data_IF_782513370896
#
_entry.id   IF_782513370896
#
_cell.length_a   1.000
_cell.length_b   1.000
_cell.length_c   1.000
_cell.angle_alpha   90.00
_cell.angle_beta   90.00
_cell.angle_gamma   90.00
#
_symmetry.space_group_name_H-M   'P 1'
#
loop_
_entity.id
_entity.type
_entity.pdbx_description
1 polymer ?
#
# COMPACT_ATOMS: atom_id res chain seq x y z
N UNK A 1 -2.14 29.55 6.93
CA UNK A 1 -2.21 28.14 6.19
C UNK A 1 -2.06 28.46 4.73
N UNK A 2 -1.05 27.53 4.04
CA UNK A 2 -0.54 27.73 2.75
C UNK A 2 -1.18 26.43 2.29
N UNK A 3 -1.67 25.33 2.65
CA UNK A 3 -2.32 24.02 2.05
C UNK A 3 -3.39 24.71 1.22
N UNK A 4 -4.57 24.97 2.10
CA UNK A 4 -5.79 25.22 1.39
C UNK A 4 -6.08 26.12 0.01
N UNK A 5 -4.82 27.02 0.38
CA UNK A 5 -4.45 27.85 -0.84
C UNK A 5 -4.08 27.56 -2.35
N UNK A 6 -2.87 26.01 -1.71
CA UNK A 6 -2.56 25.42 -3.17
C UNK A 6 -3.84 24.66 -3.50
N UNK A 7 -4.35 24.00 -2.85
CA UNK A 7 -5.57 23.09 -3.27
C UNK A 7 -6.22 23.91 -3.82
N UNK A 8 -6.44 25.20 -3.67
CA UNK A 8 -7.62 26.03 -4.23
C UNK A 8 -7.47 26.35 -5.65
N UNK A 9 -5.63 26.47 -5.75
CA UNK A 9 -5.01 27.38 -6.94
C UNK A 9 -5.34 26.21 -8.03
N UNK A 10 -4.71 25.00 -7.30
CA UNK A 10 -4.65 23.75 -8.23
C UNK A 10 -6.13 23.39 -8.47
N UNK A 11 -7.39 23.92 -8.14
CA UNK A 11 -8.87 23.28 -8.42
C UNK A 11 -9.10 24.49 -9.10
N UNK A 12 -8.55 25.50 -9.23
CA UNK A 12 -9.28 26.28 -10.36
C UNK A 12 -8.15 26.16 -11.60
N UNK A 13 -7.33 25.79 -11.31
CA UNK A 13 -6.33 24.85 -12.56
C UNK A 13 -6.75 24.03 -12.95
N UNK A 14 -8.01 23.28 -12.89
CA UNK A 14 -8.58 21.98 -13.56
C UNK A 14 -7.25 20.59 -12.99
N UNK A 15 -6.97 21.18 -12.01
CA UNK A 15 -5.87 20.02 -11.60
C UNK A 15 -6.99 18.94 -10.29
N UNK A 16 -6.66 17.97 -10.37
CA UNK A 16 -6.69 16.65 -9.48
C UNK A 16 -5.83 17.29 -7.70
N UNK A 17 -6.20 16.52 -6.79
CA UNK A 17 -5.10 16.77 -5.73
C UNK A 17 -5.23 15.88 -4.52
N UNK A 18 -4.23 15.94 -4.15
CA UNK A 18 -3.38 14.77 -2.90
C UNK A 18 -3.11 15.33 -2.30
N UNK A 19 -3.59 14.98 -0.49
CA UNK A 19 -2.87 15.71 0.61
C UNK A 19 -2.22 14.15 1.29
N UNK A 20 -0.88 14.46 1.97
CA UNK A 20 -0.81 12.99 2.41
C UNK A 20 -0.39 13.73 3.71
N UNK A 21 -0.99 12.68 4.81
CA UNK A 21 -0.92 12.59 6.07
C UNK A 21 -0.38 11.71 7.09
N UNK A 22 0.09 11.90 8.06
CA UNK A 22 1.27 11.23 8.84
C UNK A 22 0.81 11.39 10.45
N UNK A 23 0.62 10.07 10.92
CA UNK A 23 0.60 10.18 12.06
C UNK A 23 0.86 9.03 12.70
N UNK A 24 1.09 9.06 14.31
CA UNK A 24 1.79 8.11 14.89
C UNK A 24 3.36 9.05 15.58
N UNK A 25 3.34 10.56 14.96
CA UNK A 25 4.71 11.18 15.43
C UNK A 25 4.57 11.65 17.00
N UNK A 26 5.85 11.41 17.74
CA UNK A 26 5.92 11.47 19.03
C UNK A 26 5.06 12.57 19.61
N UNK A 27 4.32 11.88 20.64
CA UNK A 27 3.70 12.93 21.48
C UNK A 27 2.61 13.65 20.39
N UNK A 28 1.79 13.48 19.73
CA UNK A 28 0.52 13.29 18.69
C UNK A 28 -0.65 12.66 19.63
N UNK A 29 -1.44 13.13 19.64
CA UNK A 29 -2.13 12.71 20.74
C UNK A 29 -3.79 12.75 19.54
N UNK A 30 -4.73 11.97 20.09
CA UNK A 30 -6.02 11.46 19.31
C UNK A 30 -6.73 12.59 18.89
N UNK A 31 -6.77 13.91 19.50
CA UNK A 31 -7.38 15.05 19.05
C UNK A 31 -6.68 16.07 18.30
N UNK A 32 -5.17 15.94 18.69
CA UNK A 32 -4.08 16.21 17.17
C UNK A 32 -4.58 15.52 15.95
N UNK A 33 -4.53 14.42 15.82
CA UNK A 33 -4.98 13.65 14.56
C UNK A 33 -6.37 13.88 14.34
N UNK A 34 -6.87 13.77 14.73
CA UNK A 34 -8.35 14.19 14.56
C UNK A 34 -8.58 15.65 14.07
N UNK A 35 -7.90 16.84 14.43
CA UNK A 35 -7.73 17.96 14.11
C UNK A 35 -7.07 18.08 12.79
N UNK A 36 -6.53 17.30 12.41
CA UNK A 36 -5.94 16.87 10.96
C UNK A 36 -6.95 16.67 9.82
N UNK A 37 -7.59 15.10 10.58
CA UNK A 37 -8.83 14.60 9.73
C UNK A 37 -9.73 15.78 9.25
N UNK A 38 -10.23 16.44 10.21
CA UNK A 38 -10.91 17.62 9.99
C UNK A 38 -10.10 19.06 9.35
N UNK A 39 -8.85 19.50 9.25
CA UNK A 39 -8.90 19.77 8.33
C UNK A 39 -8.85 19.54 6.81
N UNK A 40 -8.32 17.80 6.39
CA UNK A 40 -8.44 17.81 5.23
C UNK A 40 -9.71 17.72 4.71
N UNK A 41 -10.76 17.15 5.65
CA UNK A 41 -11.81 17.09 5.00
C UNK A 41 -12.28 18.28 4.60
N UNK A 42 -12.27 19.50 5.49
CA UNK A 42 -12.64 20.60 5.09
C UNK A 42 -11.93 20.94 3.65
N UNK A 43 -10.95 20.95 3.25
CA UNK A 43 -9.87 21.00 2.21
C UNK A 43 -10.75 20.27 1.51
N UNK A 44 -11.02 18.85 1.04
CA UNK A 44 -11.77 18.50 0.25
C UNK A 44 -10.61 18.02 -1.04
N UNK A 45 -9.78 17.29 -0.95
CA UNK A 45 -8.87 16.76 -1.93
C UNK A 45 -9.58 15.90 -2.58
N UNK A 46 -8.84 15.40 -3.95
CA UNK A 46 -9.69 14.28 -4.38
C UNK A 46 -9.00 13.37 -4.06
N UNK A 47 -7.56 13.27 -3.10
CA UNK A 47 -7.36 12.10 -2.92
C UNK A 47 -6.42 12.53 -1.51
N UNK A 48 -6.80 11.17 -0.60
CA UNK A 48 -5.98 11.56 0.90
C UNK A 48 -5.07 10.15 1.13
N UNK A 49 -3.66 10.11 1.16
CA UNK A 49 -3.13 9.31 1.87
C UNK A 49 -3.14 9.75 3.71
N UNK A 50 -2.82 8.35 4.36
CA UNK A 50 -2.16 8.79 5.43
C UNK A 50 -1.44 7.46 6.06
N UNK A 51 -0.51 7.93 6.29
CA UNK A 51 0.83 6.86 6.73
C UNK A 51 0.74 6.42 8.28
N UNK A 52 1.45 5.88 8.60
CA UNK A 52 2.03 5.60 9.86
C UNK A 52 3.46 5.94 9.91
N UNK A 53 3.90 6.92 11.03
CA UNK A 53 4.99 7.22 10.88
C UNK A 53 5.94 6.17 11.29
N UNK A 54 7.06 5.97 10.57
CA UNK A 54 7.76 4.89 10.15
C UNK A 54 9.37 5.63 10.91
N UNK A 55 10.05 5.20 11.95
CA UNK A 55 11.32 5.73 12.26
C UNK A 55 12.49 4.91 11.29
N UNK A 56 13.03 5.44 10.70
CA UNK A 56 14.10 4.73 10.09
C UNK A 56 15.98 4.65 10.72
N UNK A 57 15.82 3.64 10.70
CA UNK A 57 17.19 3.56 11.57
C UNK A 57 18.35 4.56 10.37
N UNK A 58 19.44 4.92 11.30
CA UNK A 58 20.52 6.05 10.84
C UNK A 58 19.44 7.18 10.38
N UNK A 59 18.52 7.65 10.93
CA UNK A 59 18.22 9.40 10.93
C UNK A 59 18.35 9.57 12.47
N UNK A 60 17.87 11.02 11.84
CA UNK A 60 18.01 12.12 13.54
C UNK A 60 17.16 11.27 14.01
N UNK A 61 15.45 11.03 13.62
CA UNK A 61 14.86 11.03 14.78
C UNK A 61 15.30 9.45 15.34
N UNK A 62 15.65 8.36 14.85
CA UNK A 62 15.64 7.41 15.00
C UNK A 62 17.14 7.50 16.24
N UNK A 63 18.05 8.00 15.60
CA UNK A 63 18.99 8.74 17.52
C UNK A 63 18.19 8.96 18.41
N UNK A 64 17.50 9.46 18.19
CA UNK A 64 16.80 11.00 19.82
C UNK A 64 15.79 9.46 20.32
N UNK A 65 15.35 8.58 19.47
CA UNK A 65 14.38 7.40 20.35
C UNK A 65 15.54 6.83 21.11
N UNK A 66 16.82 6.04 20.29
CA UNK A 66 17.20 5.31 20.88
C UNK A 66 18.56 5.87 22.90
N UNK A 67 18.14 7.15 22.72
CA UNK A 67 18.52 7.87 23.59
C UNK A 67 17.56 8.33 24.42
N UNK A 68 16.10 7.82 24.32
CA UNK A 68 15.08 8.39 25.17
C UNK A 68 14.40 9.55 25.29
N UNK A 69 15.19 10.57 24.00
CA UNK A 69 14.58 11.77 24.03
C UNK A 69 13.20 11.80 23.71
N UNK A 70 13.02 11.00 22.56
CA UNK A 70 11.31 10.93 21.68
C UNK A 70 10.95 9.35 22.50
N UNK A 71 9.59 9.01 22.64
CA UNK A 71 9.58 7.74 22.41
C UNK A 71 8.90 7.09 21.40
N UNK A 72 8.87 5.75 21.28
CA UNK A 72 8.91 4.85 20.03
C UNK A 72 7.05 5.37 19.89
N UNK A 73 6.61 5.54 18.32
CA UNK A 73 5.13 4.97 18.23
C UNK A 73 4.87 3.60 18.52
N UNK A 74 3.66 3.41 19.16
CA UNK A 74 3.01 2.48 19.88
C UNK A 74 1.83 2.21 18.71
N UNK A 75 2.38 0.38 18.13
CA UNK A 75 0.92 -0.10 17.50
C UNK A 75 -0.38 -0.02 17.64
N UNK A 76 -0.33 0.21 19.27
CA UNK A 76 -1.93 0.15 19.64
C UNK A 76 -3.01 1.65 19.28
N UNK A 77 -1.83 2.57 19.61
CA UNK A 77 -2.20 4.39 19.31
C UNK A 77 -1.98 3.80 18.03
N UNK A 78 -1.52 3.54 16.97
CA UNK A 78 -1.56 3.92 15.51
C UNK A 78 -2.71 3.41 14.51
N UNK A 79 -2.70 1.84 15.47
CA UNK A 79 -4.10 1.43 14.87
C UNK A 79 -5.73 2.33 15.30
N UNK A 80 -5.81 2.75 16.70
CA UNK A 80 -6.45 4.05 16.95
C UNK A 80 -6.65 4.38 15.72
N UNK A 81 -5.51 5.17 15.03
CA UNK A 81 -5.49 6.72 14.37
C UNK A 81 -5.65 6.16 13.08
N UNK A 82 -5.51 4.92 13.01
CA UNK A 82 -5.37 4.01 11.23
C UNK A 82 -7.43 4.45 11.04
N UNK A 83 -8.11 3.55 12.24
CA UNK A 83 -9.37 3.78 12.71
C UNK A 83 -9.97 4.79 12.54
N UNK A 84 -9.76 5.67 13.00
CA UNK A 84 -10.31 7.07 12.83
C UNK A 84 -10.04 8.02 11.29
N UNK A 85 -9.23 7.52 10.81
CA UNK A 85 -8.85 8.02 9.33
C UNK A 85 -9.93 7.23 8.41
N UNK A 86 -10.03 6.35 8.84
CA UNK A 86 -10.75 5.55 7.64
C UNK A 86 -12.40 5.60 8.23
N UNK A 87 -12.85 6.23 9.39
CA UNK A 87 -13.80 6.50 10.02
C UNK A 87 -14.55 8.09 9.06
N UNK A 88 -13.39 9.17 9.48
CA UNK A 88 -13.67 10.37 9.18
C UNK A 88 -13.70 10.50 7.84
N UNK A 89 -12.50 9.94 6.87
CA UNK A 89 -12.89 10.11 5.44
C UNK A 89 -13.73 9.32 5.00
N UNK A 90 -14.33 8.22 5.42
CA UNK A 90 -15.62 7.49 5.20
C UNK A 90 -16.68 8.23 4.92
N UNK A 91 -17.16 9.00 6.27
CA UNK A 91 -17.96 10.08 6.57
C UNK A 91 -17.89 11.33 5.60
N UNK A 92 -16.76 11.45 5.20
CA UNK A 92 -16.20 12.50 3.81
C UNK A 92 -16.46 12.39 2.72
N UNK A 93 -17.14 10.74 2.29
CA UNK A 93 -17.09 10.53 1.00
C UNK A 93 -16.33 9.63 0.17
N UNK A 94 -14.99 9.59 1.12
CA UNK A 94 -13.71 9.24 0.45
C UNK A 94 -14.20 7.55 0.71
N UNK A 95 -13.55 7.20 -0.31
CA UNK A 95 -13.40 5.32 -0.54
C UNK A 95 -11.85 5.00 -0.21
N UNK A 96 -11.67 4.14 0.54
CA UNK A 96 -10.64 3.31 0.76
C UNK A 96 -10.34 2.40 -0.60
N UNK A 97 -9.27 2.36 -1.30
CA UNK A 97 -8.83 1.54 -2.39
C UNK A 97 -7.55 0.78 -1.85
N UNK A 98 -6.95 1.30 -1.20
CA UNK A 98 -5.51 0.45 -0.76
C UNK A 98 -4.92 0.78 0.56
N UNK A 99 -4.22 0.01 1.50
CA UNK A 99 -3.88 -0.16 3.00
C UNK A 99 -3.95 1.65 3.21
N UNK A 100 -3.19 2.57 2.99
CA UNK A 100 -2.84 3.74 3.40
C UNK A 100 -3.89 4.75 2.78
N UNK A 101 -4.45 4.47 1.64
CA UNK A 101 -4.86 5.53 0.38
C UNK A 101 -6.44 5.79 0.56
N UNK A 102 -7.12 6.77 0.77
CA UNK A 102 -8.72 6.91 0.53
C UNK A 102 -8.71 8.21 -0.81
N UNK A 103 -9.54 7.49 -1.44
CA UNK A 103 -9.98 8.73 -2.81
C UNK A 103 -11.44 8.66 -2.99
N UNK A 104 -11.94 10.13 -3.46
CA UNK A 104 -13.24 9.98 -4.09
C UNK A 104 -13.12 9.14 -4.99
N UNK A 105 -14.23 8.81 -5.43
CA UNK A 105 -14.58 7.89 -6.32
C UNK A 105 -14.52 8.40 -7.88
N UNK A 106 -13.51 7.56 -9.11
CA UNK A 106 -12.62 7.85 -9.60
C UNK A 106 -11.49 8.27 -9.85
N UNK A 107 -10.76 8.82 -8.58
CA UNK A 107 -9.91 9.25 -8.09
C UNK A 107 -8.96 8.68 -7.66
N UNK A 108 -8.76 7.63 -7.72
CA UNK A 108 -7.67 6.69 -7.18
C UNK A 108 -6.28 6.70 -7.87
N UNK A 109 -5.16 6.99 -7.33
CA UNK A 109 -4.17 7.53 -8.03
C UNK A 109 -3.46 6.26 -8.63
N UNK A 110 -4.01 5.92 -10.11
CA UNK A 110 -3.37 4.86 -10.88
C UNK A 110 -1.97 4.56 -10.79
N UNK A 111 -0.98 5.71 -10.31
CA UNK A 111 0.37 5.23 -10.15
C UNK A 111 0.60 4.32 -8.93
N UNK A 112 -0.45 5.07 -8.03
CA UNK A 112 -0.29 3.91 -6.72
C UNK A 112 -0.84 2.34 -6.97
N UNK A 113 -1.76 2.02 -7.51
CA UNK A 113 -2.57 1.14 -7.94
C UNK A 113 -1.54 0.07 -9.17
N UNK A 114 -0.82 0.61 -9.70
CA UNK A 114 0.42 0.39 -10.70
C UNK A 114 1.15 -0.82 -9.86
N UNK A 115 2.05 -0.24 -8.82
CA UNK A 115 2.51 -1.27 -7.72
C UNK A 115 1.93 -2.42 -7.18
N UNK A 116 0.49 -1.87 -6.94
CA UNK A 116 -0.16 -2.87 -6.05
C UNK A 116 -0.70 -3.89 -6.82
N UNK A 117 -0.98 -3.53 -8.89
CA UNK A 117 -1.25 -4.63 -9.41
C UNK A 117 -0.06 -5.05 -10.20
N UNK A 118 1.35 -5.21 -9.39
CA UNK A 118 2.40 -5.90 -9.89
C UNK A 118 2.22 -5.25 -11.39
N UNK A 119 2.29 -4.14 -11.53
CA UNK A 119 2.80 -3.50 -12.97
C UNK A 119 4.25 -2.91 -13.69
N UNK A 120 4.34 -3.03 -14.62
CA UNK A 120 6.04 -2.45 -15.21
C UNK A 120 5.49 -1.54 -14.60
N UNK A 121 6.96 -0.79 -14.04
CA UNK A 121 7.19 0.82 -14.49
C UNK A 121 9.03 1.01 -14.50
N UNK A 122 9.19 1.78 -14.57
CA UNK A 122 10.65 2.68 -14.84
C UNK A 122 10.73 3.61 -14.01
N UNK A 123 12.07 3.55 -13.29
CA UNK A 123 12.49 4.37 -12.80
C UNK A 123 13.31 5.45 -12.67
N UNK A 124 12.92 6.57 -12.69
CA UNK A 124 13.80 7.94 -13.39
C UNK A 124 14.63 8.35 -12.46
N UNK A 125 15.91 8.23 -12.87
CA UNK A 125 16.80 9.34 -11.53
C UNK A 125 17.83 8.93 -10.35
N UNK A 126 18.61 9.03 -10.00
CA UNK A 126 19.49 8.45 -8.85
C UNK A 126 18.78 7.40 -8.02
N UNK A 127 19.63 6.67 -7.59
CA UNK A 127 18.83 5.36 -6.99
C UNK A 127 17.16 4.93 -7.20
N UNK A 128 16.64 5.54 -8.43
CA UNK A 128 15.15 5.17 -8.73
C UNK A 128 15.29 3.79 -9.19
N UNK A 129 14.31 3.02 -8.61
CA UNK A 129 14.31 1.49 -8.56
C UNK A 129 13.09 1.40 -10.27
N UNK A 130 13.41 -0.04 -10.97
CA UNK A 130 12.54 -0.22 -12.31
C UNK A 130 12.34 -1.82 -11.73
N UNK A 131 10.66 -1.92 -12.11
CA UNK A 131 9.94 -3.15 -12.25
C UNK A 131 9.75 -3.77 -13.64
N UNK A 132 10.05 -4.73 -14.36
CA UNK A 132 10.02 -4.74 -15.98
C UNK A 132 9.51 -6.35 -15.84
N UNK A 133 8.56 -6.65 -15.82
CA UNK A 133 9.09 -8.34 -15.95
C UNK A 133 9.12 -9.38 -14.99
N UNK A 134 9.87 -9.91 -14.47
CA UNK A 134 10.40 -10.55 -13.56
C UNK A 134 11.85 -9.97 -12.90
N UNK A 135 12.31 -8.36 -13.78
CA UNK A 135 13.46 -8.33 -13.18
C UNK A 135 13.75 -6.96 -12.35
N UNK A 136 14.19 -6.70 -11.17
CA UNK A 136 14.29 -5.57 -10.73
C UNK A 136 15.43 -5.16 -11.31
N UNK A 137 15.69 -3.32 -10.95
CA UNK A 137 16.85 -2.97 -11.53
C UNK A 137 17.10 -1.55 -10.88
N UNK A 138 18.08 -1.17 -10.44
CA UNK A 138 18.42 0.31 -9.13
C UNK A 138 18.95 0.74 -9.99
N UNK A 139 19.29 1.73 -9.80
CA UNK A 139 19.93 3.29 -10.55
C UNK A 139 20.99 3.68 -9.77
N UNK A 140 22.14 3.77 -9.97
CA UNK A 140 23.16 4.23 -9.43
C UNK A 140 23.15 5.86 -8.75
N UNK A 141 23.09 5.64 -7.19
CA UNK A 141 22.14 6.43 -6.34
C UNK A 141 23.16 7.56 -6.00
N UNK A 142 24.59 7.93 -6.47
CA UNK A 142 25.01 8.92 -6.43
C UNK A 142 24.62 10.19 -7.57
N UNK A 143 24.20 11.58 -7.56
CA UNK A 143 23.40 12.36 -8.72
C UNK A 143 24.32 12.11 -9.91
N UNK A 144 25.60 12.61 -9.58
CA UNK A 144 27.24 13.26 -10.50
C UNK A 144 27.47 11.88 -11.33
N UNK A 145 27.51 10.66 -10.63
CA UNK A 145 27.99 9.42 -11.14
C UNK A 145 27.06 8.67 -12.28
N UNK A 146 25.41 8.84 -11.31
CA UNK A 146 24.34 8.65 -12.73
C UNK A 146 24.16 9.84 -13.75
N UNK A 147 24.23 10.85 -13.89
CA UNK A 147 24.36 12.19 -14.93
C UNK A 147 25.49 11.68 -15.66
N UNK A 148 27.08 11.15 -14.94
CA UNK A 148 27.93 10.83 -16.27
C UNK A 148 27.47 8.88 -16.84
N UNK A 149 27.07 8.38 -16.45
CA UNK A 149 26.75 6.99 -17.05
C UNK A 149 25.23 7.80 -18.12
N UNK A 150 24.85 8.34 -18.07
CA UNK A 150 23.61 9.29 -19.00
C UNK A 150 24.39 10.13 -19.81
N UNK A 151 25.54 10.79 -19.57
CA UNK A 151 26.36 12.24 -20.34
C UNK A 151 26.79 10.69 -21.41
N UNK A 152 26.99 9.76 -21.11
CA UNK A 152 28.09 9.22 -22.20
C UNK A 152 27.11 7.79 -22.62
N UNK A 153 25.83 7.79 -23.08
CA UNK A 153 24.99 6.78 -23.08
C UNK A 153 24.60 5.47 -22.62
N UNK A 154 25.24 5.48 -21.80
CA UNK A 154 25.19 4.27 -20.54
C UNK A 154 23.69 4.17 -19.65
N UNK A 155 23.25 2.66 -19.78
CA UNK A 155 21.87 3.27 -18.41
C UNK A 155 22.78 3.11 -16.93
N UNK A 156 22.05 3.83 -16.09
CA UNK A 156 22.94 4.15 -15.19
C UNK A 156 22.45 2.85 -13.87
N UNK A 157 22.09 1.70 -14.48
CA UNK A 157 21.95 0.36 -13.47
C UNK A 157 23.27 0.43 -12.53
N UNK A 158 23.34 0.02 -11.42
CA UNK A 158 24.07 -0.47 -10.32
C UNK A 158 23.95 -1.91 -10.18
N UNK A 159 22.56 -2.72 -10.09
CA UNK A 159 22.08 -3.86 -10.09
C UNK A 159 21.02 -3.97 -10.24
N UNK A 160 20.85 -5.49 -10.66
CA UNK A 160 19.38 -6.25 -10.65
C UNK A 160 19.23 -7.48 -9.93
N UNK A 161 18.16 -7.84 -9.83
CA UNK A 161 17.84 -8.93 -9.30
C UNK A 161 16.52 -9.32 -10.28
N UNK A 162 16.60 -10.77 -10.18
CA UNK A 162 15.98 -11.82 -11.32
C UNK A 162 14.75 -12.56 -10.24
N UNK A 163 13.43 -12.28 -9.92
CA UNK A 163 12.48 -12.40 -9.20
C UNK A 163 11.94 -13.92 -9.47
N UNK A 164 11.98 -14.94 -8.61
CA UNK A 164 11.66 -16.26 -9.13
C UNK A 164 10.30 -16.68 -8.61
N UNK A 165 9.96 -17.73 -9.40
CA UNK A 165 8.29 -17.49 -9.20
C UNK A 165 7.42 -18.05 -7.92
N UNK A 166 8.35 -18.29 -6.99
CA UNK A 166 8.00 -18.52 -5.56
C UNK A 166 7.63 -17.32 -5.11
N UNK A 167 8.93 -16.48 -5.03
CA UNK A 167 8.79 -15.13 -4.77
C UNK A 167 7.93 -13.95 -5.14
N UNK A 168 7.68 -13.95 -6.40
CA UNK A 168 6.39 -13.71 -8.00
C UNK A 168 5.35 -14.01 -7.16
N UNK A 169 5.10 -15.35 -6.74
CA UNK A 169 3.68 -15.54 -6.05
C UNK A 169 3.56 -15.16 -4.77
N UNK A 170 4.29 -15.17 -3.55
CA UNK A 170 4.04 -14.12 -2.63
C UNK A 170 4.06 -12.72 -2.87
N UNK A 171 4.77 -12.50 -3.55
CA UNK A 171 4.51 -10.92 -3.85
C UNK A 171 3.30 -10.46 -4.52
N UNK A 172 2.44 -11.47 -5.16
CA UNK A 172 1.38 -11.12 -5.71
C UNK A 172 0.06 -11.29 -4.74
N UNK A 173 0.45 -12.37 -3.73
CA UNK A 173 -0.32 -12.19 -3.10
C UNK A 173 -0.28 -10.99 -1.78
N UNK A 174 0.66 -10.65 -1.63
CA UNK A 174 1.20 -9.80 -0.51
C UNK A 174 0.62 -8.11 -0.79
N UNK A 175 0.93 -8.13 -2.26
CA UNK A 175 0.30 -7.09 -2.63
C UNK A 175 -1.20 -6.91 -2.74
N UNK A 176 -1.75 -7.52 -3.64
CA UNK A 176 -3.02 -7.84 -4.41
C UNK A 176 -4.11 -8.07 -2.67
N UNK A 177 -3.63 -8.43 -1.48
CA UNK A 177 -4.29 -8.51 -1.00
C UNK A 177 -5.23 -7.37 -0.52
N UNK A 178 -3.90 -6.56 -0.20
CA UNK A 178 -4.05 -4.86 0.15
C UNK A 178 -5.12 -3.76 -0.54
N UNK A 179 -5.59 -4.45 -1.38
CA UNK A 179 -6.48 -3.85 -2.60
C UNK A 179 -7.81 -4.11 -1.64
N UNK A 180 -8.52 -3.09 -1.97
CA UNK A 180 -9.97 -3.04 -1.54
C UNK A 180 -10.58 -4.28 -2.71
N UNK A 181 -9.89 -4.34 -3.53
CA UNK A 181 -11.07 -5.54 -4.58
C UNK A 181 -10.34 -6.89 -4.13
N UNK A 182 -9.23 -6.77 -3.11
CA UNK A 182 -8.68 -8.48 -2.66
C UNK A 182 -8.34 -9.37 -4.11
N UNK A 183 -7.96 -10.59 -3.52
CA UNK A 183 -7.66 -11.59 -4.48
C UNK A 183 -8.80 -12.66 -4.61
N UNK A 184 -8.61 -13.13 -6.02
CA UNK A 184 -9.50 -14.55 -5.88
C UNK A 184 -8.79 -15.63 -5.11
N UNK A 185 -9.37 -16.02 -4.49
CA UNK A 185 -9.16 -17.52 -3.76
C UNK A 185 -8.75 -18.43 -4.73
N UNK A 186 -8.97 -18.67 -5.75
CA UNK A 186 -8.74 -20.12 -6.63
C UNK A 186 -7.75 -19.70 -7.15
N UNK A 187 -6.92 -18.65 -7.12
CA UNK A 187 -5.76 -18.23 -8.54
C UNK A 187 -4.77 -18.80 -7.42
N UNK A 188 -4.80 -18.81 -5.79
CA UNK A 188 -3.88 -18.62 -5.05
C UNK A 188 -3.40 -20.50 -5.41
N UNK A 189 -2.08 -20.40 -4.95
CA UNK A 189 -1.02 -21.76 -5.37
C UNK A 189 -1.65 -22.32 -7.06
N UNK A 190 -1.58 -21.32 -7.64
CA UNK A 190 -1.42 -21.71 -9.03
C UNK A 190 -0.21 -20.44 -9.75
N UNK A 191 0.93 -21.63 -10.22
CA UNK A 191 2.33 -21.04 -10.64
C UNK A 191 1.60 -20.48 -11.64
N UNK A 192 2.25 -19.32 -12.19
CA UNK A 192 1.89 -18.78 -13.19
C UNK A 192 2.40 -19.69 -14.56
N UNK A 193 1.70 -19.93 -15.76
CA UNK A 193 1.65 -20.71 -16.51
C UNK A 193 1.64 -22.46 -16.15
N UNK A 194 1.58 -22.66 -15.30
CA UNK A 194 0.67 -23.69 -14.88
C UNK A 194 -0.74 -24.06 -15.19
N UNK A 195 -1.20 -25.51 -15.45
CA UNK A 195 -2.67 -26.46 -16.28
C UNK A 195 -3.88 -25.43 -15.91
N UNK A 196 -3.98 -24.67 -15.10
CA UNK A 196 -5.39 -23.76 -14.31
C UNK A 196 -5.11 -22.47 -14.96
N UNK A 197 -4.07 -21.94 -15.75
CA UNK A 197 -4.19 -20.85 -16.32
C UNK A 197 -5.06 -20.71 -17.39
N UNK A 198 -5.55 -21.95 -18.10
CA UNK A 198 -6.16 -22.42 -19.43
C UNK A 198 -7.90 -22.75 -18.46
N UNK A 199 -7.95 -22.51 -17.59
CA UNK A 199 -9.25 -22.98 -17.48
C UNK A 199 -10.75 -21.90 -17.04
N UNK A 200 -11.83 -22.17 -17.73
CA UNK A 200 -12.90 -21.49 -17.79
C UNK A 200 -13.20 -21.05 -16.46
N UNK A 201 -13.86 -19.87 -16.18
CA UNK A 201 -13.98 -19.14 -14.85
C UNK A 201 -14.92 -19.89 -13.93
N UNK A 202 -15.62 -20.27 -14.52
CA UNK A 202 -16.92 -21.40 -14.17
C UNK A 202 -16.03 -22.76 -13.08
N UNK A 203 -15.19 -23.00 -13.24
CA UNK A 203 -14.11 -24.10 -12.78
C UNK A 203 -13.54 -23.54 -11.57
N UNK A 204 -12.80 -22.63 -11.23
CA UNK A 204 -12.22 -21.84 -10.31
C UNK A 204 -12.69 -22.15 -9.12
N UNK A 205 -12.21 -22.72 -8.83
CA UNK A 205 -12.57 -23.30 -6.90
C UNK A 205 -11.28 -23.14 -6.07
N UNK A 206 -11.97 -22.28 -4.84
CA UNK A 206 -10.74 -22.50 -3.72
C UNK A 206 -10.13 -23.57 -3.10
N UNK A 207 -8.75 -23.29 -3.35
CA UNK A 207 -7.82 -24.82 -2.88
C UNK A 207 -8.06 -25.29 -2.16
N UNK A 208 -8.35 -26.85 -2.13
CA UNK A 208 -9.40 -27.33 -0.72
C UNK A 208 -8.22 -27.13 0.36
N UNK A 209 -6.82 -26.91 0.34
CA UNK A 209 -5.87 -27.16 1.86
C UNK A 209 -6.45 -25.22 2.76
N UNK A 210 -6.68 -24.56 1.16
CA UNK A 210 -6.73 -23.34 2.28
C UNK A 210 -8.10 -23.01 2.39
N UNK A 211 -9.32 -24.31 2.31
CA UNK A 211 -10.54 -23.72 2.67
C UNK A 211 -10.72 -23.32 4.22
N UNK A 212 -9.90 -24.28 5.27
CA UNK A 212 -9.64 -24.33 6.76
C UNK A 212 -9.01 -23.23 7.05
N UNK A 213 -8.28 -22.40 6.36
CA UNK A 213 -7.17 -21.28 6.76
C UNK A 213 -8.25 -20.16 6.29
N UNK A 214 -8.86 -19.73 5.20
CA UNK A 214 -9.45 -18.52 5.09
C UNK A 214 -10.84 -19.11 5.67
N UNK A 215 -11.61 -19.92 6.52
CA UNK A 215 -12.39 -20.08 7.45
C UNK A 215 -11.97 -19.76 8.77
N UNK A 216 -10.90 -19.97 9.28
CA UNK A 216 -10.13 -19.18 10.16
C UNK A 216 -10.12 -17.25 10.31
N UNK A 217 -9.54 -17.17 8.89
CA UNK A 217 -9.38 -15.62 8.98
C UNK A 217 -10.50 -15.21 9.00
N UNK A 218 -11.68 -15.39 8.47
CA UNK A 218 -13.38 -15.27 8.77
C UNK A 218 -14.02 -15.38 9.81
N UNK A 219 -13.40 -16.28 10.52
CA UNK A 219 -14.31 -16.39 11.91
C UNK A 219 -12.95 -15.08 12.82
N UNK A 220 -11.79 -14.94 12.79
CA UNK A 220 -11.33 -13.73 13.51
C UNK A 220 -11.81 -12.13 13.05
N UNK A 221 -12.36 -12.37 12.03
CA UNK A 221 -12.77 -11.04 11.54
C UNK A 221 -11.71 -10.61 10.47
N UNK A 222 -11.05 -11.03 10.04
CA UNK A 222 -10.12 -10.16 8.99
C UNK A 222 -10.37 -10.45 8.02
N UNK A 223 -11.01 -11.39 7.15
CA UNK A 223 -11.70 -11.33 5.76
C UNK A 223 -13.34 -11.47 6.19
N UNK A 224 -13.81 -10.63 4.91
CA UNK A 224 -15.08 -10.42 4.58
C UNK A 224 -16.00 -11.18 4.54
N UNK A 225 -16.70 -12.24 5.27
CA UNK A 225 -17.63 -13.19 4.85
C UNK A 225 -18.29 -13.46 3.64
N UNK A 226 -18.97 -11.98 3.21
CA UNK A 226 -19.63 -12.13 1.91
C UNK A 226 -18.50 -12.33 0.37
N UNK A 227 -17.54 -11.51 0.46
CA UNK A 227 -16.71 -11.48 -0.38
C UNK A 227 -15.71 -13.53 -0.03
N UNK A 228 -15.45 -13.66 0.94
CA UNK A 228 -15.23 -15.31 0.98
C UNK A 228 -15.81 -16.41 0.55
N UNK A 229 -17.08 -15.94 0.24
CA UNK A 229 -18.35 -16.98 0.12
C UNK A 229 -18.69 -16.98 -1.75
N UNK A 230 -18.10 -15.46 -2.15
CA UNK A 230 -17.95 -15.50 -3.92
C UNK A 230 -16.53 -15.72 -3.93
N UNK A 231 -15.90 -16.76 -3.59
CA UNK A 231 -14.29 -16.86 -3.62
C UNK A 231 -13.03 -16.08 -3.52
N UNK A 232 -13.67 -14.75 -2.79
CA UNK A 232 -12.16 -14.03 -3.13
C UNK A 232 -12.10 -13.63 -1.19
N UNK A 233 -10.64 -13.25 -1.03
CA UNK A 233 -10.13 -12.75 -0.15
C UNK A 233 -9.79 -11.07 0.00
N UNK A 234 -11.22 -10.72 0.60
CA UNK A 234 -10.87 -9.49 1.04
C UNK A 234 -11.12 -8.83 2.45
N UNK A 235 -10.15 -8.05 2.42
CA UNK A 235 -9.90 -7.67 3.96
C UNK A 235 -10.90 -6.68 5.06
N UNK A 236 -11.19 -6.91 6.09
CA UNK A 236 -12.16 -6.05 6.60
C UNK A 236 -10.93 -4.41 7.43
N UNK A 237 -11.89 -3.65 8.05
CA UNK A 237 -10.96 -2.95 8.79
C UNK A 237 -9.64 -3.44 9.64
N UNK A 238 -10.15 -4.48 10.42
CA UNK A 238 -9.22 -5.20 11.10
C UNK A 238 -8.26 -6.14 10.16
N UNK A 239 -8.57 -6.87 9.42
CA UNK A 239 -7.85 -7.44 8.25
C UNK A 239 -6.93 -6.52 7.76
N UNK A 240 -6.92 -5.22 7.43
CA UNK A 240 -6.58 -3.91 6.97
C UNK A 240 -4.95 -3.82 7.68
N UNK A 241 -5.26 -3.78 9.48
CA UNK A 241 -4.41 -4.03 10.59
C UNK A 241 -3.99 -5.01 10.22
N UNK A 242 -3.78 -6.05 10.08
CA UNK A 242 -3.29 -7.10 10.52
C UNK A 242 -2.86 -7.80 8.61
N UNK A 243 -2.99 -6.86 7.88
CA UNK A 243 -2.76 -7.54 6.55
C UNK A 243 -1.24 -8.87 6.43
N UNK A 244 -0.39 -8.33 6.84
CA UNK A 244 0.97 -9.85 6.93
C UNK A 244 0.74 -10.57 7.92
N UNK A 245 -0.58 -10.39 8.87
CA UNK A 245 -1.09 -11.73 9.40
C UNK A 245 -2.01 -12.72 8.68
N UNK A 246 -2.58 -12.08 7.83
CA UNK A 246 -3.60 -12.57 6.61
C UNK A 246 -3.07 -13.30 5.60
N UNK A 247 -1.41 -12.47 4.76
CA UNK A 247 -0.36 -12.81 3.91
C UNK A 247 0.04 -14.09 4.14
N UNK A 248 0.43 -14.15 5.18
CA UNK A 248 1.62 -15.36 5.86
C UNK A 248 0.82 -16.73 5.92
N UNK A 249 -0.73 -16.76 6.50
CA UNK A 249 -1.58 -17.45 6.43
C UNK A 249 -2.25 -18.11 5.09
N UNK A 250 -1.88 -17.22 3.79
CA UNK A 250 -2.79 -17.76 3.07
C UNK A 250 -1.79 -18.51 2.35
N UNK A 251 -0.59 -18.07 2.27
CA UNK A 251 1.37 -18.64 2.18
C UNK A 251 1.92 -19.79 2.67
N UNK A 252 1.23 -20.21 3.59
CA UNK A 252 1.50 -21.47 4.07
C UNK A 252 0.84 -22.65 3.53
#
# INVERSE_FOLDING_TARGET
ARVPRVVEWARRAGLSTSLDLIYGAPGESAEDWQRSLDAVTRIGPDHVSAYALVIEEGTRMWGQVRRGELPMPEDDDEATKYEMADAALGQAGYEWYEISNWAQPGSECRHNQAYWLDWDWWGAGPGAHSHLGDVRLWNTKHPVAWAGQIATGHLPVAGHEVIDADSRELERIMLGIRLREGIELASLGNRPGGPSAERPDRDRVTPPHLVPVVAGLVADGLLDTAAALRGRAVLTLRGRLMADTVTRALTQ
#
